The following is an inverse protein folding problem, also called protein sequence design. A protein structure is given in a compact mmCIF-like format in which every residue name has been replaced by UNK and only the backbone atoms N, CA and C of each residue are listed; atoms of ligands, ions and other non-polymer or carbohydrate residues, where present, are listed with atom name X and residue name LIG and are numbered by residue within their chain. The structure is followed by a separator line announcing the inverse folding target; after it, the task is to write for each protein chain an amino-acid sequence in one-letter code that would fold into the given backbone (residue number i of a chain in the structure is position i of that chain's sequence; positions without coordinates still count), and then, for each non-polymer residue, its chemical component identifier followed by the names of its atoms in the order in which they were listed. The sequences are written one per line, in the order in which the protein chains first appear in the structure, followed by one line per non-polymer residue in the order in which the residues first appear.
data_IF_888037542668
#
_entry.id   IF_888037542668
#
_cell.length_a   1.000
_cell.length_b   1.000
_cell.length_c   1.000
_cell.angle_alpha   90.00
_cell.angle_beta   90.00
_cell.angle_gamma   90.00
#
_symmetry.space_group_name_H-M   'P 1'
#
loop_
_entity.id
_entity.type
_entity.pdbx_description
1 polymer ?
#
# COMPACT_ATOMS: atom_id res chain seq x y z
N UNK A 1 11.80 26.36 6.83
CA UNK A 1 12.66 25.88 6.01
C UNK A 1 13.52 24.40 7.17
N UNK A 2 13.77 22.98 6.26
CA UNK A 2 15.03 22.25 6.93
C UNK A 2 15.87 22.95 6.07
N UNK A 3 17.33 22.49 7.62
CA UNK A 3 18.32 22.94 7.06
C UNK A 3 19.46 21.93 7.02
N UNK A 4 19.68 21.08 6.08
CA UNK A 4 20.54 20.29 6.07
C UNK A 4 22.19 20.40 6.03
N UNK A 5 22.59 19.54 6.69
CA UNK A 5 24.24 19.86 6.82
C UNK A 5 24.97 19.08 5.75
N UNK A 6 25.69 19.46 5.31
CA UNK A 6 26.62 18.24 3.89
C UNK A 6 26.70 17.05 3.82
N UNK A 7 26.77 16.48 5.58
CA UNK A 7 27.34 15.09 6.02
C UNK A 7 25.67 14.69 5.82
N UNK A 8 24.15 15.10 6.23
CA UNK A 8 23.43 15.03 5.88
C UNK A 8 22.77 14.77 4.45
N UNK A 9 22.93 15.98 3.69
CA UNK A 9 22.92 15.52 2.34
C UNK A 9 23.58 14.89 1.57
N UNK A 10 24.84 14.46 2.31
CA UNK A 10 25.80 13.29 1.49
C UNK A 10 25.25 11.49 1.68
N UNK A 11 24.84 11.65 3.56
CA UNK A 11 24.38 10.15 3.49
C UNK A 11 22.68 10.22 2.84
N UNK A 12 22.15 11.27 2.71
CA UNK A 12 20.94 10.93 1.68
C UNK A 12 21.15 10.24 -0.12
N UNK A 13 22.38 10.85 -0.46
CA UNK A 13 22.93 10.54 -1.84
C UNK A 13 23.38 9.37 -1.62
N UNK A 14 24.24 8.56 -0.29
CA UNK A 14 24.44 7.80 -0.95
C UNK A 14 23.35 6.72 -0.58
N UNK A 15 22.31 6.80 0.44
CA UNK A 15 21.01 6.00 -0.06
C UNK A 15 20.62 5.84 -1.13
N UNK A 16 20.42 6.84 -1.96
CA UNK A 16 20.09 6.59 -2.97
C UNK A 16 20.80 6.01 -4.43
N UNK A 17 21.63 6.01 -4.15
CA UNK A 17 23.04 5.12 -5.13
C UNK A 17 22.97 3.64 -4.28
N UNK A 18 23.19 3.89 -3.00
CA UNK A 18 22.99 2.11 -2.46
C UNK A 18 21.65 1.65 -3.19
N UNK A 19 20.09 2.21 -2.74
CA UNK A 19 19.05 1.49 -3.55
C UNK A 19 19.47 1.08 -5.01
N UNK A 20 19.62 1.88 -5.50
CA UNK A 20 20.15 1.46 -7.16
C UNK A 20 21.27 0.70 -7.52
N UNK A 21 22.03 0.97 -6.95
CA UNK A 21 23.24 -0.06 -6.94
C UNK A 21 22.58 -1.50 -6.66
N UNK A 22 22.08 -1.57 -5.26
CA UNK A 22 21.24 -2.87 -5.23
C UNK A 22 19.98 -3.28 -5.98
N UNK A 23 19.08 -2.48 -6.56
CA UNK A 23 18.55 -2.90 -7.82
C UNK A 23 19.36 -3.06 -8.50
N UNK A 24 20.36 -2.65 -9.56
CA UNK A 24 21.04 -3.61 -10.26
C UNK A 24 21.59 -4.17 -10.41
N UNK A 25 22.59 -4.72 -9.27
CA UNK A 25 22.95 -6.03 -8.62
C UNK A 25 22.20 -7.37 -8.49
N UNK A 26 20.90 -6.95 -7.86
CA UNK A 26 20.26 -8.02 -8.44
C UNK A 26 19.55 -8.04 -9.74
N UNK A 27 19.39 -7.32 -10.30
CA UNK A 27 19.13 -7.25 -12.02
C UNK A 27 19.87 -8.26 -12.72
N UNK A 28 21.34 -7.91 -12.58
CA UNK A 28 22.19 -8.99 -13.17
C UNK A 28 22.15 -10.39 -13.14
N UNK A 29 21.37 -10.78 -11.41
CA UNK A 29 21.44 -12.11 -11.30
C UNK A 29 20.24 -12.88 -11.81
N UNK A 30 19.37 -12.28 -12.25
CA UNK A 30 18.21 -12.12 -12.87
C UNK A 30 17.90 -13.42 -14.17
N UNK A 31 17.49 -14.61 -14.37
CA UNK A 31 17.65 -15.67 -15.09
C UNK A 31 16.12 -14.83 -16.56
N UNK A 32 16.57 -15.10 -17.41
CA UNK A 32 15.80 -15.17 -18.67
C UNK A 32 14.16 -15.51 -18.82
N UNK A 33 13.57 -15.76 -17.35
CA UNK A 33 12.49 -16.49 -17.81
C UNK A 33 11.11 -15.33 -16.69
N UNK A 34 9.99 -15.42 -17.11
CA UNK A 34 8.78 -14.55 -16.58
C UNK A 34 8.20 -14.87 -15.27
N UNK A 35 9.10 -16.35 -14.89
CA UNK A 35 8.45 -16.25 -13.05
C UNK A 35 9.77 -15.69 -12.32
N UNK A 36 10.52 -15.77 -13.19
CA UNK A 36 12.20 -15.11 -12.04
C UNK A 36 11.89 -13.97 -12.02
N UNK A 37 11.10 -13.02 -13.20
CA UNK A 37 10.70 -11.59 -13.38
C UNK A 37 9.67 -10.94 -12.60
N UNK A 38 8.86 -11.78 -12.51
CA UNK A 38 7.18 -11.21 -11.72
C UNK A 38 7.64 -11.91 -10.12
N UNK A 39 8.49 -12.81 -10.10
CA UNK A 39 7.70 -13.64 -8.81
C UNK A 39 9.63 -13.91 -8.12
N UNK A 40 10.58 -13.56 -8.79
CA UNK A 40 11.81 -14.29 -8.36
C UNK A 40 12.21 -15.72 -8.22
N UNK A 41 11.74 -16.27 -8.90
CA UNK A 41 11.98 -17.65 -9.09
C UNK A 41 11.60 -18.30 -7.73
N UNK A 42 10.11 -17.53 -7.16
CA UNK A 42 9.41 -17.87 -5.70
C UNK A 42 10.52 -18.61 -4.96
N UNK A 43 11.35 -17.98 -4.46
CA UNK A 43 12.61 -18.23 -3.00
C UNK A 43 12.53 -17.49 -2.22
N UNK A 44 11.77 -16.70 -1.90
CA UNK A 44 11.47 -15.92 -1.10
C UNK A 44 11.75 -16.52 0.34
N UNK A 45 13.25 -16.32 0.95
CA UNK A 45 13.04 -17.14 2.60
C UNK A 45 12.10 -16.53 3.47
N UNK A 46 12.28 -16.97 4.86
CA UNK A 46 11.34 -16.04 5.82
C UNK A 46 12.04 -14.47 6.23
N UNK A 47 13.15 -14.43 6.57
CA UNK A 47 13.26 -13.32 6.32
C UNK A 47 13.30 -12.26 5.56
N UNK A 48 13.80 -12.83 4.29
CA UNK A 48 13.35 -11.84 2.83
C UNK A 48 11.97 -11.44 2.97
N UNK A 49 11.22 -12.48 3.24
CA UNK A 49 9.39 -12.23 2.73
C UNK A 49 9.28 -10.97 3.55
N UNK A 50 9.38 -11.39 4.99
CA UNK A 50 9.51 -10.56 6.41
C UNK A 50 9.66 -8.85 5.68
N UNK A 51 10.73 -8.65 5.67
CA UNK A 51 11.55 -7.37 5.43
C UNK A 51 10.71 -6.77 4.24
N UNK A 52 10.34 -7.29 2.73
CA UNK A 52 9.69 -6.91 1.66
C UNK A 52 8.46 -6.48 2.04
N UNK A 53 7.57 -7.57 2.88
CA UNK A 53 6.37 -6.96 3.07
C UNK A 53 6.16 -6.25 3.90
N UNK A 54 7.49 -6.04 5.41
CA UNK A 54 7.09 -4.93 6.07
C UNK A 54 6.96 -3.73 5.60
N UNK A 55 8.20 -3.65 4.67
CA UNK A 55 8.85 -2.53 3.97
C UNK A 55 7.75 -1.85 3.34
N UNK A 56 7.34 -2.55 2.33
CA UNK A 56 5.80 -2.14 1.46
C UNK A 56 4.68 -1.81 2.19
N UNK A 57 4.38 -2.15 2.85
CA UNK A 57 2.84 -2.20 3.08
C UNK A 57 2.67 -0.54 4.22
N UNK A 58 4.00 -0.30 4.58
CA UNK A 58 4.17 1.10 5.71
C UNK A 58 4.25 2.12 4.86
N UNK A 59 4.43 2.07 3.37
CA UNK A 59 4.73 3.36 2.51
C UNK A 59 4.11 4.68 3.07
N UNK A 60 3.10 4.43 3.67
CA UNK A 60 2.08 5.90 3.93
C UNK A 60 2.41 6.49 4.63
N UNK A 61 3.78 7.26 5.55
CA UNK A 61 4.57 7.55 6.33
C UNK A 61 3.95 9.17 6.64
N UNK A 62 4.02 9.77 5.37
CA UNK A 62 3.72 11.57 5.66
C UNK A 62 2.30 11.11 6.04
N UNK A 63 1.67 10.83 5.89
CA UNK A 63 0.25 10.20 5.98
C UNK A 63 -0.38 9.89 7.72
N UNK A 64 0.57 9.23 7.89
CA UNK A 64 0.79 8.61 9.40
C UNK A 64 1.07 9.72 10.26
N UNK A 65 1.88 10.28 9.84
CA UNK A 65 2.38 11.44 10.62
C UNK A 65 1.34 12.98 10.60
N UNK A 66 0.71 13.36 9.93
CA UNK A 66 -0.45 13.88 9.69
C UNK A 66 -1.64 13.21 10.77
N UNK A 67 -2.01 12.07 10.51
CA UNK A 67 -2.83 11.54 11.08
C UNK A 67 -2.73 11.70 12.87
N UNK A 68 -1.69 10.99 13.33
CA UNK A 68 -1.36 11.12 14.65
C UNK A 68 -1.00 12.60 15.15
N UNK A 69 -0.49 13.45 14.13
CA UNK A 69 -1.08 14.83 14.91
C UNK A 69 -1.96 15.67 14.80
N UNK A 70 -3.02 15.27 14.07
CA UNK A 70 -4.43 15.55 14.26
C UNK A 70 -5.54 14.27 15.12
N UNK A 71 -4.99 13.34 15.69
CA UNK A 71 -5.81 12.41 16.40
C UNK A 71 -5.07 11.75 17.32
N UNK A 72 -3.87 11.71 17.42
CA UNK A 72 -2.82 11.62 18.27
C UNK A 72 -3.16 9.79 18.03
N UNK A 73 -3.16 9.15 19.82
CA UNK A 73 -3.19 7.47 19.49
C UNK A 73 -4.27 7.08 18.59
N UNK A 74 -5.49 7.87 18.11
CA UNK A 74 -6.19 7.30 17.55
C UNK A 74 -5.73 6.42 15.96
N UNK A 75 -4.63 7.37 15.56
CA UNK A 75 -3.66 6.84 14.48
C UNK A 75 -3.38 5.00 14.66
N UNK A 76 -3.14 4.69 16.03
CA UNK A 76 -2.56 3.41 16.10
C UNK A 76 -4.40 2.64 15.94
N UNK A 77 -5.44 2.33 16.62
CA UNK A 77 -6.70 2.63 16.12
C UNK A 77 -7.18 1.96 14.92
N UNK A 78 -6.91 3.11 14.22
CA UNK A 78 -7.40 3.24 12.81
C UNK A 78 -6.92 2.52 11.50
N UNK A 79 -5.19 2.91 11.57
CA UNK A 79 -4.52 2.26 11.08
C UNK A 79 -3.33 1.20 11.41
N UNK A 80 -3.50 0.78 12.74
CA UNK A 80 -2.86 -0.63 12.88
C UNK A 80 -3.52 -1.53 13.29
N UNK A 81 -4.64 -1.63 14.43
CA UNK A 81 -5.46 -2.32 14.78
C UNK A 81 -6.47 -3.08 14.02
N UNK A 82 -7.21 -2.88 12.76
CA UNK A 82 -7.93 -3.40 11.97
C UNK A 82 -6.59 -4.15 10.70
N UNK A 83 -5.81 -3.68 10.44
CA UNK A 83 -4.77 -4.10 9.72
C UNK A 83 -4.36 -5.20 10.38
N UNK A 84 -3.75 -5.28 11.20
CA UNK A 84 -3.24 -6.75 11.97
C UNK A 84 -4.36 -7.58 11.63
N UNK A 85 -5.88 -7.73 12.28
CA UNK A 85 -6.63 -8.33 12.70
C UNK A 85 -6.76 -9.57 11.16
N UNK A 86 -6.78 -8.11 10.41
CA UNK A 86 -6.88 -8.86 8.68
C UNK A 86 -5.97 -9.44 7.92
N UNK A 87 -4.74 -9.10 8.69
CA UNK A 87 -3.44 -9.96 8.23
C UNK A 87 -3.15 -11.21 9.51
N UNK A 88 -3.67 -11.28 10.15
CA UNK A 88 -4.21 -12.41 11.08
C UNK A 88 -4.99 -13.17 10.56
N UNK A 89 -5.83 -12.97 9.83
CA UNK A 89 -7.30 -13.72 9.32
C UNK A 89 -5.93 -14.03 7.90
N UNK A 90 -5.31 -13.51 7.25
CA UNK A 90 -4.83 -13.67 6.20
C UNK A 90 -4.30 -14.68 6.41
N UNK A 91 -3.15 -14.76 7.26
CA UNK A 91 -1.97 -15.31 7.52
C UNK A 91 -2.93 -17.41 7.99
N UNK A 92 -3.53 -16.92 8.74
CA UNK A 92 -4.18 -17.99 9.60
C UNK A 92 -4.95 -18.81 8.19
N UNK A 93 -5.99 -18.58 7.50
CA UNK A 93 -7.02 -18.69 6.67
C UNK A 93 -6.50 -18.64 4.75
N UNK A 94 -5.33 -17.71 4.46
CA UNK A 94 -5.34 -17.39 3.11
C UNK A 94 -3.81 -17.86 2.66
N UNK A 95 -3.01 -17.59 3.14
CA UNK A 95 -1.52 -17.53 3.10
C UNK A 95 -1.11 -18.76 2.34
N UNK A 96 -1.61 -19.69 3.08
CA UNK A 96 -1.13 -21.33 2.56
C UNK A 96 -1.93 -21.25 1.41
N UNK A 97 -3.18 -20.85 1.19
CA UNK A 97 -4.28 -21.48 -0.20
C UNK A 97 -3.73 -20.71 -1.16
N UNK A 98 -3.19 -19.22 -1.02
CA UNK A 98 -2.86 -18.31 -2.01
C UNK A 98 -1.21 -19.26 -2.77
N UNK A 99 -0.80 -19.39 -1.39
CA UNK A 99 0.97 -20.01 -2.24
C UNK A 99 0.34 -21.79 -2.88
N UNK A 100 0.01 -22.26 -2.66
CA UNK A 100 -0.50 -23.59 -3.15
C UNK A 100 -1.22 -23.25 -4.77
N UNK A 101 -1.87 -22.46 -4.92
CA UNK A 101 -2.35 -22.12 -5.90
C UNK A 101 -1.30 -21.92 -7.32
N UNK A 102 -0.01 -21.72 -6.92
CA UNK A 102 1.18 -21.44 -8.33
C UNK A 102 0.86 -20.08 -9.42
N UNK A 103 -0.39 -19.13 -8.86
CA UNK A 103 -0.59 -18.19 -9.67
C UNK A 103 0.63 -16.95 -9.58
N UNK A 104 0.14 -16.39 -10.27
CA UNK A 104 1.15 -15.29 -10.59
C UNK A 104 0.16 -13.79 -9.68
N UNK A 105 -0.85 -13.92 -10.22
CA UNK A 105 -1.73 -12.41 -9.86
C UNK A 105 -3.10 -12.66 -9.01
N UNK A 106 -3.78 -12.14 -8.67
CA UNK A 106 -5.12 -12.31 -8.14
C UNK A 106 -5.81 -12.20 -8.98
N UNK A 107 -5.95 -12.11 -10.86
CA UNK A 107 -6.34 -11.95 -12.17
C UNK A 107 -6.76 -13.57 -12.41
N UNK A 108 -5.18 -14.14 -12.13
CA UNK A 108 -5.08 -15.55 -12.32
C UNK A 108 -6.48 -16.72 -11.24
N UNK A 109 -6.49 -15.83 -10.14
CA UNK A 109 -6.87 -16.82 -9.33
C UNK A 109 -8.80 -16.89 -10.03
N UNK A 110 -9.26 -15.39 -10.27
CA UNK A 110 -10.65 -15.37 -10.63
C UNK A 110 -10.94 -15.62 -12.06
N UNK A 111 -9.74 -15.81 -12.72
CA UNK A 111 -10.24 -16.82 -14.19
C UNK A 111 -10.45 -17.60 -13.90
N UNK A 112 -9.18 -18.89 -12.89
CA UNK A 112 -9.31 -20.25 -12.68
C UNK A 112 -10.50 -20.53 -12.17
N UNK A 113 -11.22 -19.32 -10.88
CA UNK A 113 -12.33 -19.95 -10.13
C UNK A 113 -13.41 -19.19 -10.87
N UNK A 114 -13.38 -18.39 -11.98
CA UNK A 114 -14.80 -17.85 -12.57
C UNK A 114 -14.79 -18.05 -14.10
N UNK A 115 -14.30 -16.91 -14.71
CA UNK A 115 -13.98 -17.13 -16.37
C UNK A 115 -13.35 -15.25 -16.47
N UNK A 116 -12.65 -15.89 -17.86
CA UNK A 116 -11.78 -14.26 -18.57
C UNK A 116 -12.29 -12.96 -18.15
N UNK A 117 -13.77 -12.73 -18.71
CA UNK A 117 -14.60 -11.88 -17.86
C UNK A 117 -14.37 -11.09 -16.80
N UNK A 118 -14.70 -12.13 -15.90
CA UNK A 118 -14.43 -11.62 -14.33
C UNK A 118 -13.37 -11.08 -13.62
N UNK A 119 -12.05 -12.13 -14.62
CA UNK A 119 -10.28 -11.73 -14.33
C UNK A 119 -10.19 -10.63 -14.62
N UNK A 120 -10.21 -10.31 -15.78
CA UNK A 120 -10.24 -8.73 -16.78
C UNK A 120 -10.76 -7.54 -15.60
N UNK A 121 -11.93 -8.08 -15.49
CA UNK A 121 -12.72 -6.91 -14.45
C UNK A 121 -11.69 -6.71 -13.23
N UNK A 122 -12.08 -8.30 -12.85
CA UNK A 122 -10.74 -7.72 -12.00
C UNK A 122 -9.29 -7.43 -11.68
N UNK A 123 -8.66 -7.68 -12.38
CA UNK A 123 -7.27 -6.77 -13.31
C UNK A 123 -7.57 -5.48 -13.31
N UNK A 124 -8.68 -4.92 -13.85
CA UNK A 124 -8.84 -3.62 -13.84
C UNK A 124 -9.13 -2.61 -12.67
N UNK A 125 -9.73 -3.19 -11.77
CA UNK A 125 -10.05 -3.02 -9.90
C UNK A 125 -8.45 -3.26 -9.59
N UNK A 126 -7.98 -4.17 -9.44
CA UNK A 126 -6.72 -4.61 -9.05
C UNK A 126 -5.41 -2.94 -9.44
N UNK A 127 -5.39 -2.80 -10.72
CA UNK A 127 -4.66 -2.01 -11.23
C UNK A 127 -4.71 -0.55 -10.54
N UNK A 128 -6.03 -0.31 -10.31
CA UNK A 128 -6.69 1.20 -9.63
C UNK A 128 -5.80 0.82 -7.93
N UNK A 129 -6.54 -0.41 -7.33
CA UNK A 129 -5.99 -0.23 -6.03
C UNK A 129 -4.73 -0.36 -5.70
N UNK A 130 -3.87 -0.59 -6.73
CA UNK A 130 -2.82 -0.69 -6.43
C UNK A 130 -1.74 0.47 -7.10
N UNK A 131 -2.79 1.89 -7.30
CA UNK A 131 -1.52 3.10 -7.84
C UNK A 131 -0.97 3.43 -6.97
N UNK A 132 0.27 3.75 -7.45
CA UNK A 132 1.51 4.06 -6.49
C UNK A 132 1.78 5.89 -6.83
N UNK A 133 0.62 6.54 -6.73
CA UNK A 133 0.20 7.57 -7.49
C UNK A 133 0.35 8.58 -5.58
N UNK A 134 0.04 8.18 -4.52
CA UNK A 134 -0.24 8.91 -3.05
C UNK A 134 1.48 8.73 -2.79
N UNK A 135 2.07 7.70 -2.58
CA UNK A 135 3.61 7.27 -3.02
C UNK A 135 4.79 8.31 -3.81
N UNK A 136 4.04 8.31 -4.76
CA UNK A 136 5.22 9.41 -6.01
C UNK A 136 4.91 10.78 -5.52
N UNK A 137 3.38 11.28 -4.97
CA UNK A 137 3.25 12.10 -3.93
C UNK A 137 4.47 12.83 -2.81
N UNK A 138 4.52 11.52 -2.15
CA UNK A 138 5.00 11.86 -0.48
C UNK A 138 6.57 11.84 -0.81
N UNK A 139 6.89 11.21 -2.11
CA UNK A 139 8.42 10.73 -1.91
C UNK A 139 8.80 12.13 -2.46
N UNK A 140 8.18 13.06 -3.87
CA UNK A 140 7.92 14.41 -4.21
C UNK A 140 8.30 15.53 -3.18
N UNK A 141 7.58 15.25 -2.49
CA UNK A 141 7.11 15.93 -1.30
C UNK A 141 8.74 16.02 -0.02
N UNK A 142 9.23 14.94 0.64
CA UNK A 142 10.37 14.97 0.14
C UNK A 142 11.33 15.42 0.05
N UNK A 143 11.95 15.35 -1.13
CA UNK A 143 12.78 15.27 -2.31
C UNK A 143 12.60 16.88 -2.22
N UNK A 144 11.38 17.54 -2.22
CA UNK A 144 11.35 19.00 -2.62
C UNK A 144 11.64 19.94 -1.40
N UNK A 145 11.59 19.45 -0.09
CA UNK A 145 11.80 19.41 1.32
C UNK A 145 13.66 19.20 1.72
N UNK A 146 14.38 18.56 1.11
CA UNK A 146 15.37 18.31 1.32
C UNK A 146 16.49 19.13 0.14
N UNK A 147 15.62 18.79 -1.36
CA UNK A 147 16.70 19.43 -2.32
C UNK A 147 16.27 20.91 -2.59
N UNK A 148 15.32 21.46 -2.18
CA UNK A 148 14.39 22.39 -2.76
C UNK A 148 14.07 22.55 -4.26
N UNK A 149 13.92 21.58 -4.67
CA UNK A 149 13.48 21.42 -5.86
C UNK A 149 12.06 21.52 -6.22
N UNK A 150 11.52 22.08 -7.28
CA UNK A 150 9.68 22.23 -7.40
C UNK A 150 9.36 20.84 -7.01
N UNK A 151 7.71 20.44 -6.93
CA UNK A 151 7.37 19.28 -6.55
C UNK A 151 7.13 18.51 -7.85
N UNK A 152 6.70 19.01 -9.03
CA UNK A 152 6.22 18.46 -9.93
C UNK A 152 7.57 17.66 -10.46
N UNK A 153 8.83 18.63 -10.73
CA UNK A 153 10.27 17.99 -11.11
C UNK A 153 10.42 17.03 -9.74
N UNK A 154 10.33 17.36 -8.86
CA UNK A 154 10.87 16.27 -7.56
C UNK A 154 9.91 14.86 -7.83
N UNK A 155 8.70 14.98 -8.20
CA UNK A 155 7.96 13.62 -8.80
C UNK A 155 8.35 12.98 -9.37
N UNK A 156 8.69 13.78 -10.94
CA UNK A 156 8.92 13.05 -11.78
C UNK A 156 10.43 12.42 -11.90
N UNK A 157 11.64 13.23 -11.40
CA UNK A 157 12.40 12.69 -10.99
C UNK A 157 12.61 11.38 -10.31
N UNK A 158 11.76 11.05 -9.21
CA UNK A 158 12.03 10.36 -7.54
C UNK A 158 11.05 9.15 -8.53
N UNK A 159 10.10 9.11 -9.44
CA UNK A 159 9.78 8.84 -10.43
C UNK A 159 10.18 7.30 -11.63
N UNK A 160 10.94 8.40 -11.90
CA UNK A 160 11.88 7.73 -13.43
C UNK A 160 13.16 7.04 -12.34
N UNK A 161 13.91 7.17 -11.40
CA UNK A 161 14.75 6.40 -10.47
C UNK A 161 14.02 5.76 -10.49
N UNK A 162 12.59 5.33 -9.77
CA UNK A 162 12.08 3.84 -8.93
C UNK A 162 11.67 3.31 -10.43
N UNK A 163 11.35 3.75 -11.55
CA UNK A 163 11.02 2.91 -12.96
C UNK A 163 12.75 2.17 -13.52
N UNK A 164 13.59 3.21 -13.56
CA UNK A 164 15.04 2.98 -13.66
C UNK A 164 15.35 1.38 -12.94
N UNK A 165 15.49 0.88 -12.43
CA UNK A 165 15.76 -0.45 -11.51
C UNK A 165 14.68 -1.63 -11.64
N UNK A 166 14.05 -1.48 -11.54
CA UNK A 166 12.55 -2.17 -11.75
C UNK A 166 12.54 -2.60 -13.53
N UNK A 167 12.86 -1.46 -14.32
CA UNK A 167 12.57 -1.91 -15.57
C UNK A 167 13.73 -3.39 -16.13
N UNK A 168 14.73 -3.21 -15.63
CA UNK A 168 16.04 -4.08 -15.74
C UNK A 168 15.70 -5.33 -14.66
N UNK A 169 15.18 -5.02 -13.34
CA UNK A 169 15.43 -6.42 -12.54
C UNK A 169 14.52 -6.75 -12.09
N UNK A 170 13.17 -6.48 -12.87
CA UNK A 170 11.86 -6.71 -12.14
C UNK A 170 11.31 -6.86 -10.71
N UNK A 171 10.34 -7.43 -9.91
CA UNK A 171 10.50 -8.58 -8.36
C UNK A 171 11.83 -8.40 -8.20
N UNK A 172 12.85 -8.71 -8.40
CA UNK A 172 14.26 -9.67 -8.31
C UNK A 172 14.96 -8.27 -7.65
N UNK A 173 14.61 -7.05 -8.18
CA UNK A 173 15.32 -6.12 -7.73
C UNK A 173 14.26 -5.13 -6.62
N UNK A 174 13.21 -5.21 -6.71
CA UNK A 174 11.96 -4.61 -5.93
C UNK A 174 12.54 -5.69 -4.69
N UNK A 175 12.79 -6.89 -4.69
CA UNK A 175 12.53 -7.55 -3.19
C UNK A 175 13.87 -7.32 -2.52
N UNK A 176 15.26 -6.94 -3.11
CA UNK A 176 16.25 -6.89 -2.74
C UNK A 176 16.31 -5.44 -1.99
N UNK A 177 15.72 -4.22 -2.98
CA UNK A 177 15.60 -2.62 -2.46
C UNK A 177 15.04 -2.85 -0.74
N UNK A 178 14.19 -3.15 -1.31
CA UNK A 178 12.85 -3.49 0.08
C UNK A 178 13.45 -3.84 0.93
N UNK A 179 14.30 -5.12 0.90
CA UNK A 179 14.74 -5.61 2.63
C UNK A 179 15.77 -4.78 2.41
N UNK A 180 17.03 -3.90 2.30
CA UNK A 180 17.85 -3.01 2.45
C UNK A 180 16.84 -1.38 3.09
N UNK A 181 15.44 -1.30 2.35
CA UNK A 181 14.93 -0.18 3.55
C UNK A 181 13.96 -0.46 4.30
N UNK A 182 14.11 -1.86 4.07
CA UNK A 182 13.12 -2.42 5.92
C UNK A 182 14.41 -1.85 6.62
N UNK A 183 15.46 -2.36 6.75
CA UNK A 183 16.59 -2.06 7.70
C UNK A 183 16.38 -0.44 8.25
N UNK A 184 16.69 0.45 6.76
CA UNK A 184 16.89 2.26 6.94
C UNK A 184 15.33 2.52 7.32
N UNK A 185 14.32 1.87 7.47
CA UNK A 185 13.00 2.85 7.99
C UNK A 185 13.30 2.55 9.30
N UNK A 186 13.39 1.15 9.88
CA UNK A 186 13.65 1.31 11.58
C UNK A 186 14.59 1.79 12.47
N UNK A 187 15.97 2.04 11.53
CA UNK A 187 17.05 2.88 11.92
C UNK A 187 16.67 4.11 11.68
N UNK A 188 15.61 4.70 11.07
CA UNK A 188 15.75 6.41 11.25
C UNK A 188 14.65 6.80 12.31
N UNK A 189 13.52 5.91 12.29
CA UNK A 189 12.46 6.24 12.81
C UNK A 189 12.84 5.58 14.64
N UNK A 190 13.73 4.60 15.08
CA UNK A 190 14.74 4.27 16.55
C UNK A 190 15.46 5.75 16.74
N UNK A 191 15.94 6.18 15.70
CA UNK A 191 17.29 7.56 16.33
C UNK A 191 16.12 8.63 16.80
N UNK A 192 14.85 8.46 16.02
CA UNK A 192 14.10 10.05 16.47
C UNK A 192 13.77 10.09 17.96
N UNK A 193 13.16 8.79 18.86
CA UNK A 193 12.95 8.83 19.81
C UNK A 193 13.46 9.30 21.00
N UNK A 194 14.57 8.72 21.30
CA UNK A 194 15.74 9.14 21.70
C UNK A 194 15.72 10.51 22.08
N UNK A 195 16.57 10.99 21.03
CA UNK A 195 16.26 12.45 21.06
C UNK A 195 14.81 13.58 21.31
N UNK A 196 13.85 13.25 20.95
CA UNK A 196 12.94 13.64 21.51
C UNK A 196 12.74 13.48 22.92
N UNK A 197 12.90 12.37 23.81
CA UNK A 197 12.89 12.28 25.04
C UNK A 197 14.01 12.87 25.58
N UNK A 198 15.61 13.10 25.09
CA UNK A 198 16.20 13.73 26.22
C UNK A 198 15.90 15.69 25.83
N UNK A 199 15.50 16.20 24.92
CA UNK A 199 15.10 17.46 24.57
C UNK A 199 13.72 17.44 24.97
N UNK A 200 12.51 17.09 25.38
CA UNK A 200 11.53 17.61 25.59
C UNK A 200 11.16 16.32 27.02
N UNK A 201 11.35 15.90 27.31
CA UNK A 201 11.38 14.73 28.40
C UNK A 201 10.14 13.05 27.77
N UNK A 202 9.81 12.82 29.05
CA UNK A 202 9.08 11.56 28.85
C UNK A 202 7.52 11.80 28.36
N UNK A 203 6.58 10.89 28.96
CA UNK A 203 5.26 10.67 28.91
C UNK A 203 4.51 11.75 29.21
N UNK A 204 5.05 12.83 30.09
CA UNK A 204 4.95 13.72 31.32
C UNK A 204 4.48 14.94 29.94
N UNK A 205 5.65 15.10 29.48
CA UNK A 205 5.61 16.22 28.30
C UNK A 205 4.36 16.36 27.31
N UNK A 206 3.98 15.19 27.25
CA UNK A 206 3.25 14.56 25.65
C UNK A 206 2.20 14.96 26.50
N UNK A 207 1.52 14.39 27.73
CA UNK A 207 0.42 14.73 28.34
C UNK A 207 -0.03 16.21 28.62
N UNK A 208 0.79 17.13 29.07
CA UNK A 208 0.90 18.45 29.67
C UNK A 208 0.35 19.07 28.19
N UNK A 209 0.84 18.80 26.43
CA UNK A 209 0.65 19.80 25.29
C UNK A 209 0.40 19.23 24.67
N UNK A 210 -0.47 17.87 24.68
CA UNK A 210 -1.04 17.48 23.42
C UNK A 210 -2.65 17.68 23.99
N UNK A 211 -3.87 17.82 22.84
CA UNK A 211 -4.62 18.13 23.38
C UNK A 211 -5.33 16.45 24.07
N UNK A 212 -6.74 16.66 25.05
CA UNK A 212 -6.55 15.26 25.91
C UNK A 212 -7.48 14.28 25.02
N UNK A 213 -8.02 14.84 24.24
CA UNK A 213 -8.67 13.91 23.22
C UNK A 213 -7.66 12.84 22.37
N UNK A 214 -6.48 13.92 21.92
CA UNK A 214 -5.16 12.95 21.24
C UNK A 214 -4.98 11.41 21.95
N UNK A 215 -4.70 11.36 23.38
CA UNK A 215 -4.82 10.44 24.36
C UNK A 215 -6.01 9.48 24.46
N UNK A 216 -6.99 9.87 23.71
CA UNK A 216 -8.20 8.74 23.62
C UNK A 216 -8.00 7.79 22.52
N UNK A 217 -8.87 6.73 22.74
CA UNK A 217 -8.75 5.63 21.02
C UNK A 217 -9.61 6.28 20.26
N UNK A 218 -10.40 7.40 20.57
CA UNK A 218 -10.77 7.93 19.16
C UNK A 218 -10.80 9.39 18.39
N UNK A 219 -10.00 9.70 19.49
CA UNK A 219 -9.22 10.99 18.88
C UNK A 219 -10.45 12.06 18.55
N UNK A 220 -11.18 12.03 19.32
CA UNK A 220 -12.23 12.80 18.17
C UNK A 220 -12.73 12.62 17.69
N UNK A 221 -12.51 11.70 17.08
CA UNK A 221 -13.01 10.72 15.69
C UNK A 221 -14.88 10.26 15.89
N UNK A 222 -15.70 9.81 15.03
CA UNK A 222 -16.91 10.00 15.40
C UNK A 222 -16.86 8.43 15.23
N UNK A 223 -17.96 7.72 15.83
CA UNK A 223 -17.80 5.64 15.52
C UNK A 223 -17.85 5.83 13.66
N UNK A 224 -18.58 5.88 13.37
CA UNK A 224 -18.75 5.79 11.63
C UNK A 224 -17.89 5.89 10.88
N UNK A 225 -16.72 7.23 11.42
CA UNK A 225 -15.56 7.65 10.68
C UNK A 225 -14.35 6.43 11.04
N UNK A 226 -14.40 6.11 12.32
CA UNK A 226 -13.74 4.96 13.01
C UNK A 226 -14.08 3.52 11.68
N UNK A 227 -15.32 3.24 11.80
CA UNK A 227 -15.84 1.90 11.55
C UNK A 227 -15.70 1.86 9.73
N UNK A 228 -15.83 2.97 9.35
CA UNK A 228 -15.44 2.93 7.30
C UNK A 228 -13.78 2.69 7.30
N UNK A 229 -12.93 2.88 8.47
CA UNK A 229 -11.20 2.92 8.07
C UNK A 229 -11.48 0.94 8.73
N UNK A 230 -11.87 1.00 9.13
CA UNK A 230 -11.81 -0.73 9.98
C UNK A 230 -12.48 -1.56 8.49
N UNK A 231 -13.49 -1.04 8.08
CA UNK A 231 -13.76 -1.59 6.67
C UNK A 231 -12.68 -1.54 5.85
N UNK A 232 -12.40 -0.36 5.38
CA UNK A 232 -11.26 -0.17 4.59
C UNK A 232 -9.93 -0.86 4.62
N UNK A 233 -9.45 -1.74 5.83
CA UNK A 233 -8.74 -2.53 6.31
C UNK A 233 -9.02 -3.76 5.62
N UNK A 234 -10.21 -4.28 4.98
CA UNK A 234 -10.19 -5.06 4.25
C UNK A 234 -9.82 -5.60 2.89
N UNK A 235 -9.37 -3.78 2.55
CA UNK A 235 -7.69 -4.00 1.84
C UNK A 235 -6.77 -5.46 1.85
N UNK A 236 -6.40 -5.38 2.95
CA UNK A 236 -5.29 -6.16 3.24
C UNK A 236 -5.40 -7.90 2.43
N UNK A 237 -7.21 -8.31 2.68
CA UNK A 237 -7.32 -9.36 2.45
C UNK A 237 -7.27 -9.44 0.91
N UNK A 238 -7.85 -8.37 0.11
CA UNK A 238 -7.81 -8.25 -1.82
C UNK A 238 -6.25 -7.78 -2.05
N UNK A 239 -5.30 -7.39 -1.08
CA UNK A 239 -4.14 -6.51 -1.41
C UNK A 239 -3.39 -7.41 -2.29
N UNK A 240 -2.81 -6.85 -3.37
CA UNK A 240 -1.90 -7.55 -4.65
C UNK A 240 -0.49 -7.93 -4.02
N UNK A 241 0.04 -7.02 -3.30
CA UNK A 241 1.31 -7.08 -2.55
C UNK A 241 1.61 -8.21 -1.55
N UNK A 242 0.57 -8.71 -0.81
CA UNK A 242 0.33 -9.46 0.02
C UNK A 242 0.13 -10.91 -0.82
N UNK A 243 -0.94 -11.11 -1.92
CA UNK A 243 -0.88 -11.99 -2.57
C UNK A 243 0.86 -12.60 -3.10
N UNK A 244 1.04 -11.10 -4.29
CA UNK A 244 2.63 -11.37 -4.75
C UNK A 244 3.81 -11.72 -3.89
N UNK A 245 3.71 -11.48 -2.60
CA UNK A 245 4.55 -12.60 -1.83
C UNK A 245 4.53 -13.73 -1.40
N UNK A 246 3.10 -14.12 -1.23
CA UNK A 246 3.01 -15.33 -0.73
C UNK A 246 3.15 -16.38 -1.92
N UNK A 247 2.55 -16.01 -3.30
CA UNK A 247 2.88 -16.57 -4.75
C UNK A 247 4.40 -16.76 -4.87
N UNK A 248 5.54 -15.70 -4.04
CA UNK A 248 7.00 -15.71 -4.59
C UNK A 248 7.69 -16.41 -3.05
N UNK A 249 6.69 -16.66 -2.08
CA UNK A 249 7.68 -17.06 -1.16
C UNK A 249 7.55 -19.05 -1.56
N UNK A 250 8.97 -19.46 -0.62
CA UNK A 250 9.48 -20.62 -0.49
C UNK A 250 8.24 -21.76 -0.66
N UNK A 251 7.76 -21.54 0.48
CA UNK A 251 6.17 -22.70 0.92
C UNK A 251 5.47 -21.85 1.21
N UNK A 252 4.35 -22.54 1.56
CA UNK A 252 2.84 -22.22 2.55
C UNK A 252 3.64 -21.86 4.00
N UNK A 253 4.16 -21.96 4.36
CA UNK A 253 4.41 -21.96 6.13
C UNK A 253 5.29 -20.79 6.08
N UNK A 254 6.25 -20.37 5.24
CA UNK A 254 6.94 -19.57 4.87
C UNK A 254 5.86 -18.03 4.64
N UNK A 255 5.01 -18.29 4.01
CA UNK A 255 3.95 -17.29 3.43
C UNK A 255 3.46 -16.75 4.97
N UNK A 256 2.56 -17.95 5.48
CA UNK A 256 1.85 -17.54 6.68
C UNK A 256 2.87 -17.21 8.05
N UNK A 257 4.41 -17.63 8.40
CA UNK A 257 4.57 -17.39 9.36
C UNK A 257 5.45 -15.98 9.09
N UNK A 258 5.69 -15.39 7.92
CA UNK A 258 6.28 -13.96 7.37
C UNK A 258 5.11 -13.13 7.92
N UNK A 259 4.07 -13.35 6.98
CA UNK A 259 2.86 -12.65 7.83
C UNK A 259 2.88 -12.18 9.03
N UNK A 260 2.42 -13.33 9.66
CA UNK A 260 2.04 -13.64 11.59
C UNK A 260 3.75 -12.64 12.04
N UNK A 261 4.71 -12.89 11.69
CA UNK A 261 5.75 -12.21 12.33
C UNK A 261 5.98 -10.59 12.13
N UNK A 262 5.30 -10.42 10.66
CA UNK A 262 5.39 -8.78 9.73
C UNK A 262 4.27 -8.39 10.37
N UNK A 263 3.54 -8.93 11.40
CA UNK A 263 1.98 -8.55 12.12
C UNK A 263 3.36 -7.44 13.40
N UNK A 264 4.22 -8.40 14.02
CA UNK A 264 4.96 -7.62 14.95
C UNK A 264 5.58 -6.29 14.88
N UNK A 265 6.44 -6.55 13.50
CA UNK A 265 7.28 -5.37 13.29
C UNK A 265 6.42 -4.41 12.68
N UNK A 266 5.16 -4.31 12.20
CA UNK A 266 4.37 -3.27 11.95
C UNK A 266 3.78 -2.33 13.25
N UNK A 267 3.23 -3.69 13.74
CA UNK A 267 2.88 -2.95 15.93
C UNK A 267 4.27 -2.04 16.06
N UNK A 268 5.59 -2.82 16.42
CA UNK A 268 6.42 -2.11 16.80
C UNK A 268 7.04 -0.87 16.28
N UNK A 269 6.84 -0.72 14.95
CA UNK A 269 6.55 0.84 13.79
C UNK A 269 5.67 1.44 14.52
N UNK A 270 4.28 1.01 14.16
CA UNK A 270 3.38 2.16 14.80
C UNK A 270 3.25 2.84 16.00
N UNK A 271 4.18 1.91 16.91
CA UNK A 271 4.26 2.58 18.46
C UNK A 271 5.46 3.87 18.04
N UNK A 272 6.31 3.29 17.46
CA UNK A 272 7.79 4.40 17.09
C UNK A 272 6.70 5.68 16.29
N UNK A 273 5.80 5.50 15.00
CA UNK A 273 6.00 6.48 14.31
C UNK A 273 4.71 7.02 15.13
N UNK A 274 3.72 6.36 16.00
CA UNK A 274 2.35 7.52 16.82
C UNK A 274 3.20 8.28 17.41
N UNK A 275 4.29 7.60 18.39
CA UNK A 275 4.61 8.51 19.52
C UNK A 275 5.34 9.06 18.99
N UNK A 276 5.71 9.45 17.77
CA UNK A 276 6.93 10.38 16.89
C UNK A 276 5.62 11.82 16.47
N UNK A 277 4.69 10.94 16.36
CA UNK A 277 3.20 11.96 15.82
C UNK A 277 2.90 13.03 17.06
N UNK A 278 3.10 11.90 18.25
CA UNK A 278 2.49 13.12 19.50
C UNK A 278 3.64 14.04 19.81
N UNK A 279 5.32 13.77 20.09
CA UNK A 279 6.27 14.34 20.30
C UNK A 279 5.98 15.49 18.93
N UNK A 280 5.60 15.66 17.44
CA UNK A 280 5.33 16.75 16.74
C UNK A 280 4.46 17.79 17.67
N UNK A 281 3.17 16.85 17.76
CA UNK A 281 1.66 17.95 18.32
C UNK A 281 2.23 18.40 19.39
N UNK A 282 2.89 17.80 20.64
CA UNK A 282 3.10 18.58 21.67
C UNK A 282 4.47 19.59 21.20
N UNK A 283 5.30 19.60 20.40
CA UNK A 283 6.32 20.49 20.37
C UNK A 283 5.67 21.41 19.32
N UNK A 284 5.21 21.26 18.29
CA UNK A 284 4.65 21.89 17.27
C UNK A 284 2.96 22.34 17.28
N UNK A 285 2.39 22.58 18.13
CA UNK A 285 0.99 22.83 18.04
C UNK A 285 0.43 23.95 17.21
N UNK A 286 1.21 24.51 16.83
CA UNK A 286 0.52 25.50 15.81
C UNK A 286 1.22 25.27 14.37
N UNK A 287 1.41 24.05 14.28
CA UNK A 287 1.68 23.85 12.83
C UNK A 287 1.08 24.02 11.74
N UNK A 288 0.71 24.54 10.82
CA UNK A 288 -0.12 24.60 9.75
C UNK A 288 -0.40 23.69 8.77
N UNK A 289 0.53 22.64 8.60
CA UNK A 289 0.54 21.88 7.47
C UNK A 289 0.86 20.26 8.31
N UNK A 290 0.11 20.08 8.61
CA UNK A 290 0.33 18.46 9.55
C UNK A 290 1.22 17.52 9.01
N UNK A 291 1.20 17.44 7.68
CA UNK A 291 1.70 16.56 6.84
C UNK A 291 3.34 16.59 7.14
N UNK A 292 3.87 18.15 7.28
CA UNK A 292 5.18 17.78 7.83
C UNK A 292 5.76 17.79 9.48
N UNK A 293 4.83 17.31 10.14
CA UNK A 293 5.08 16.83 11.06
C UNK A 293 6.34 15.99 11.68
N UNK A 294 6.62 15.29 10.96
CA UNK A 294 7.80 14.51 11.15
C UNK A 294 9.23 14.96 10.23
N UNK A 295 9.07 15.92 9.33
CA UNK A 295 9.97 16.71 9.06
C UNK A 295 10.21 17.86 10.38
N UNK A 296 9.83 18.71 10.58
CA UNK A 296 9.50 19.45 11.28
C UNK A 296 9.84 19.30 12.81
N UNK A 297 9.51 18.14 13.31
CA UNK A 297 10.08 17.42 14.12
C UNK A 297 11.74 17.13 14.29
N UNK A 298 12.00 16.32 13.20
CA UNK A 298 13.25 15.99 13.21
C UNK A 298 14.26 17.39 13.44
N UNK A 299 13.90 18.34 12.11
CA UNK A 299 14.59 19.90 11.97
C UNK A 299 14.94 20.57 13.73
N UNK A 300 13.98 20.40 14.71
CA UNK A 300 13.92 20.82 16.02
C UNK A 300 14.41 19.90 16.85
N UNK A 301 14.62 18.79 16.37
CA UNK A 301 15.05 17.71 17.83
C UNK A 301 16.51 17.13 17.39
N UNK A 302 16.82 16.52 15.96
CA UNK A 302 18.35 15.97 15.91
C UNK A 302 19.27 16.95 15.28
N UNK A 303 20.26 16.30 15.86
CA UNK A 303 21.48 17.14 15.58
C UNK A 303 22.15 16.40 14.02
N UNK A 304 22.73 16.87 13.44
CA UNK A 304 23.66 16.80 11.82
C UNK A 304 23.40 14.99 12.40
N UNK A 305 23.70 14.42 11.11
CA UNK A 305 23.36 12.77 10.93
C UNK A 305 22.46 12.13 11.53
N UNK A 306 22.03 12.46 12.79
CA UNK A 306 20.99 11.68 12.90
C UNK A 306 19.61 12.08 12.28
N UNK A 307 19.47 13.58 11.97
CA UNK A 307 18.68 13.60 10.72
C UNK A 307 18.73 13.32 9.33
N UNK A 308 19.85 13.27 8.62
CA UNK A 308 20.02 12.28 7.80
C UNK A 308 19.40 11.22 7.96
N UNK A 309 19.68 10.27 8.64
CA UNK A 309 19.70 9.23 8.82
C UNK A 309 18.22 8.98 9.51
N UNK A 310 17.02 9.80 9.76
CA UNK A 310 15.51 9.57 10.15
C UNK A 310 15.04 10.67 8.53
N UNK A 311 15.58 10.93 7.69
CA UNK A 311 15.06 11.41 6.48
C UNK A 311 15.37 10.32 5.74
N UNK A 312 16.46 9.17 5.56
CA UNK A 312 16.63 8.37 5.02
C UNK A 312 15.38 7.50 5.02
N UNK A 313 15.48 7.11 6.35
CA UNK A 313 14.20 6.14 7.40
C UNK A 313 12.71 6.42 6.07
N UNK A 314 12.31 7.75 6.43
CA UNK A 314 10.85 8.88 5.37
C UNK A 314 11.35 8.08 4.19
N UNK A 315 12.22 7.99 3.31
CA UNK A 315 12.52 8.00 1.93
C UNK A 315 12.68 6.17 2.21
N UNK A 316 12.95 5.59 2.58
CA UNK A 316 13.16 4.44 2.34
C UNK A 316 11.73 3.35 2.55
N UNK A 317 10.92 4.24 3.80
CA UNK A 317 9.64 3.67 3.67
C UNK A 317 8.81 3.93 2.79
N UNK A 318 8.62 5.24 2.04
CA UNK A 318 8.16 5.66 0.88
C UNK A 318 8.46 5.08 -0.62
N UNK A 319 9.88 4.46 -1.04
CA UNK A 319 10.31 3.75 -1.92
C UNK A 319 10.33 2.54 -1.96
N UNK A 320 10.34 1.96 -1.20
CA UNK A 320 10.04 0.41 -0.83
C UNK A 320 8.34 0.49 -1.37
N UNK A 321 7.49 0.81 -1.03
CA UNK A 321 6.25 0.75 -1.56
C UNK A 321 5.92 1.45 -2.58
N UNK A 322 6.52 2.05 -3.25
CA UNK A 322 6.13 2.92 -4.29
C UNK A 322 7.10 2.18 -5.73
N UNK A 323 7.95 1.56 -5.32
CA UNK A 323 8.72 0.42 -6.20
C UNK A 323 7.73 -0.57 -6.35
N UNK A 324 7.86 -1.43 -5.47
CA UNK A 324 6.09 -2.36 -5.35
C UNK A 324 5.03 -2.51 -5.90
N UNK A 325 4.36 -0.99 -5.69
CA UNK A 325 3.24 -0.76 -5.96
C UNK A 325 3.06 -0.45 -7.78
N UNK A 326 4.25 -0.05 -7.94
CA UNK A 326 5.04 0.19 -9.33
C UNK A 326 4.88 -0.59 -10.30
N UNK A 327 5.66 -1.88 -9.94
CA UNK A 327 6.15 -3.10 -10.25
C UNK A 327 4.49 -4.05 -10.29
N UNK A 328 3.77 -4.00 -9.53
CA UNK A 328 2.53 -4.61 -9.51
C UNK A 328 1.67 -3.88 -10.51
N UNK A 329 1.11 -2.53 -10.34
CA UNK A 329 0.69 -1.75 -11.16
C UNK A 329 1.02 -2.33 -12.72
N UNK A 330 2.35 -2.39 -13.04
CA UNK A 330 2.96 -2.82 -14.59
C UNK A 330 2.51 -4.19 -15.00
N UNK A 331 3.03 -5.04 -14.13
CA UNK A 331 2.31 -6.49 -14.16
C UNK A 331 0.84 -6.74 -14.54
N UNK A 332 0.12 -6.00 -13.70
CA UNK A 332 -1.12 -5.85 -14.19
C UNK A 332 -1.93 -5.58 -15.34
N UNK A 333 -1.43 -4.63 -15.75
CA UNK A 333 -1.05 -3.56 -17.34
C UNK A 333 -1.01 -4.65 -17.87
N UNK A 334 0.61 -4.67 -18.05
CA UNK A 334 1.14 -5.70 -19.26
C UNK A 334 0.86 -7.21 -19.10
N UNK A 335 0.61 -7.69 -17.83
CA UNK A 335 0.05 -9.54 -18.38
C UNK A 335 -1.20 -9.49 -18.19
N UNK A 336 -2.19 -8.80 -16.72
CA UNK A 336 -3.37 -9.33 -16.79
C UNK A 336 -5.11 -8.24 -17.69
N UNK A 337 -4.01 -7.35 -18.20
CA UNK A 337 -5.22 -6.83 -18.81
C UNK A 337 -4.75 -7.07 -20.35
N UNK A 338 -3.49 -6.15 -21.17
CA UNK A 338 -2.81 -6.50 -22.18
C UNK A 338 -2.85 -8.05 -22.69
N UNK A 339 -2.26 -8.78 -21.96
CA UNK A 339 -1.85 -10.11 -22.55
C UNK A 339 -3.32 -10.92 -22.41
N UNK A 340 -4.18 -10.68 -21.62
CA UNK A 340 -5.07 -11.38 -21.56
C UNK A 340 -6.39 -11.05 -22.56
N UNK A 341 -6.13 -9.81 -23.04
CA UNK A 341 -7.20 -9.00 -24.16
C UNK A 341 -6.33 -9.98 -25.86
N UNK A 342 -5.27 -9.45 -25.89
CA UNK A 342 -4.15 -9.98 -26.97
C UNK A 342 -4.11 -11.31 -27.44
N UNK A 343 -4.69 -12.66 -26.03
CA UNK A 343 -3.68 -13.68 -26.61
C UNK A 343 -4.64 -14.82 -27.29
N UNK A 344 -3.94 -15.23 -28.26
CA UNK A 344 -4.07 -16.56 -29.19
C UNK A 344 -2.28 -17.31 -29.19
N UNK A 345 -1.81 -17.72 -28.71
CA UNK A 345 -0.41 -18.25 -28.91
C UNK A 345 0.42 -18.97 -27.91
N UNK A 346 1.66 -20.25 -28.15
CA UNK A 346 2.51 -20.77 -28.15
C UNK A 346 3.28 -20.38 -26.80
N UNK A 347 3.73 -21.48 -26.01
CA UNK A 347 3.99 -20.56 -24.45
C UNK A 347 5.97 -20.03 -23.98
N UNK A 348 6.62 -19.62 -25.48
CA UNK A 348 7.66 -19.45 -25.27
C UNK A 348 7.80 -17.48 -25.61
N UNK A 349 6.91 -17.71 -26.98
CA UNK A 349 6.86 -15.88 -27.42
C UNK A 349 6.11 -15.40 -26.72
N UNK A 350 5.20 -15.92 -25.58
CA UNK A 350 4.13 -15.55 -24.46
C UNK A 350 4.99 -15.20 -23.39
N UNK A 351 6.47 -15.68 -22.98
CA UNK A 351 6.80 -14.94 -21.57
C UNK A 351 7.79 -13.88 -22.15
N UNK A 352 8.11 -13.75 -23.56
CA UNK A 352 9.25 -12.45 -23.62
C UNK A 352 8.43 -11.15 -24.27
N UNK A 353 7.20 -11.59 -24.65
CA UNK A 353 5.48 -10.69 -24.50
C UNK A 353 4.99 -9.93 -23.32
N UNK A 354 4.87 -11.09 -22.30
CA UNK A 354 5.00 -10.73 -20.94
C UNK A 354 6.05 -9.26 -20.57
N UNK A 355 7.06 -9.90 -20.38
CA UNK A 355 8.37 -9.19 -20.35
C UNK A 355 8.11 -7.85 -20.93
N UNK A 356 7.96 -7.79 -22.07
CA UNK A 356 7.60 -6.35 -22.91
C UNK A 356 6.73 -5.52 -22.56
N UNK A 357 5.54 -6.43 -22.25
CA UNK A 357 4.30 -5.67 -21.82
C UNK A 357 4.18 -5.06 -20.35
N UNK A 358 4.67 -5.76 -19.73
CA UNK A 358 4.88 -5.38 -18.22
C UNK A 358 6.45 -4.35 -18.25
N UNK A 359 7.16 -4.03 -18.95
CA UNK A 359 7.87 -2.62 -18.82
C UNK A 359 7.18 -1.55 -19.56
N UNK A 360 6.14 -1.53 -20.85
CA UNK A 360 5.38 -0.90 -21.02
C UNK A 360 4.57 -0.04 -20.18
N UNK A 361 4.09 -0.94 -19.57
CA UNK A 361 3.34 -0.69 -18.32
C UNK A 361 3.73 -0.35 -16.82
N UNK A 362 5.35 -0.24 -16.46
CA UNK A 362 5.79 0.39 -15.37
C UNK A 362 5.75 1.92 -16.59
N UNK A 363 5.91 2.44 -17.50
CA UNK A 363 5.88 3.59 -18.16
C UNK A 363 4.50 4.25 -17.82
N UNK A 364 3.59 3.18 -18.36
CA UNK A 364 2.05 3.78 -18.13
C UNK A 364 1.42 3.83 -17.05
N UNK A 365 2.13 2.82 -15.92
CA UNK A 365 1.83 3.07 -14.54
C UNK A 365 2.58 4.89 -13.81
N UNK A 366 3.39 4.76 -14.18
CA UNK A 366 4.39 6.15 -13.98
C UNK A 366 3.90 7.32 -14.17
N UNK A 367 3.24 7.33 -15.28
CA UNK A 367 2.54 8.20 -16.30
C UNK A 367 1.55 8.66 -15.42
N UNK A 368 0.45 7.70 -15.28
CA UNK A 368 -0.65 7.57 -14.51
C UNK A 368 -0.66 8.07 -13.07
N UNK A 369 0.57 7.90 -11.89
CA UNK A 369 0.94 8.30 -11.34
C UNK A 369 1.40 9.80 -11.35
N UNK A 370 2.21 10.04 -11.65
CA UNK A 370 2.46 11.51 -11.82
C UNK A 370 1.29 12.76 -12.02
N UNK A 371 0.35 12.25 -12.78
CA UNK A 371 -0.62 12.96 -13.23
C UNK A 371 -1.63 12.46 -12.16
N UNK A 372 -2.35 11.58 -11.54
CA UNK A 372 -3.03 11.22 -10.52
C UNK A 372 -2.45 11.95 -9.32
N UNK A 373 -1.21 12.16 -8.97
CA UNK A 373 -0.54 12.68 -7.73
C UNK A 373 -0.93 14.55 -7.98
N UNK A 374 -0.60 14.54 -8.98
CA UNK A 374 -1.21 16.36 -9.30
C UNK A 374 -2.60 16.48 -9.94
N UNK A 375 -3.54 15.92 -9.78
CA UNK A 375 -4.44 16.10 -9.70
C UNK A 375 -5.11 16.28 -8.16
N UNK A 376 -5.02 15.40 -7.47
CA UNK A 376 -5.07 14.77 -5.80
C UNK A 376 -4.10 14.94 -4.79
N UNK A 377 -3.89 16.26 -4.73
CA UNK A 377 -2.34 16.63 -3.86
C UNK A 377 -2.95 16.13 -2.80
N UNK A 378 -3.64 14.89 -1.93
CA UNK A 378 -3.88 14.90 -0.87
C UNK A 378 -3.79 13.24 -0.63
N UNK A 379 -2.49 12.70 -0.09
CA UNK A 379 -2.47 11.20 0.66
C UNK A 379 -3.50 10.07 0.89
N UNK A 380 -3.96 10.91 2.19
CA UNK A 380 -5.35 9.92 2.88
C UNK A 380 -6.29 10.24 2.10
N UNK A 381 -6.99 11.06 1.03
CA UNK A 381 -7.95 11.13 0.28
C UNK A 381 -7.92 10.48 -1.24
N UNK A 382 -5.99 10.18 -1.33
CA UNK A 382 -6.42 9.44 -2.61
C UNK A 382 -6.44 7.86 -1.59
N UNK A 383 -5.90 7.53 -0.81
CA UNK A 383 -6.62 6.31 0.09
C UNK A 383 -7.99 5.87 0.19
N UNK A 384 -8.00 6.75 0.83
CA UNK A 384 -10.15 6.72 1.37
C UNK A 384 -10.53 6.66 -0.05
N UNK A 385 -10.40 7.47 -1.38
CA UNK A 385 -11.22 7.12 -2.46
C UNK A 385 -11.24 5.81 -3.10
N UNK A 386 -9.44 5.13 -3.06
CA UNK A 386 -9.41 4.60 -3.78
C UNK A 386 -9.90 3.23 -3.45
N UNK A 387 -9.74 3.18 -1.79
CA UNK A 387 -10.32 2.03 -0.93
C UNK A 387 -11.88 1.74 -0.75
N UNK A 388 -12.73 2.82 -0.42
CA UNK A 388 -13.90 3.16 -0.66
C UNK A 388 -14.43 2.47 -2.05
N UNK A 389 -13.65 2.98 -3.20
CA UNK A 389 -14.48 2.58 -4.88
C UNK A 389 -14.58 1.07 -5.05
N UNK A 390 -13.09 1.18 -3.99
CA UNK A 390 -12.22 -0.80 -5.09
C UNK A 390 -12.79 -1.88 -4.33
N UNK A 391 -12.76 -1.50 -2.86
CA UNK A 391 -12.72 -2.88 -2.20
C UNK A 391 -14.09 -3.73 -2.45
N UNK A 392 -15.22 -2.82 -1.95
CA UNK A 392 -16.49 -3.37 -2.61
C UNK A 392 -16.93 -3.92 -3.29
N UNK A 393 -15.80 -3.76 -4.94
CA UNK A 393 -16.20 -4.76 -6.14
C UNK A 393 -15.19 -6.33 -5.85
N UNK A 394 -14.06 -5.99 -5.25
CA UNK A 394 -13.36 -7.07 -5.32
C UNK A 394 -12.91 -8.01 -3.75
N UNK A 395 -13.49 -7.71 -3.03
CA UNK A 395 -13.60 -8.05 -1.64
C UNK A 395 -14.51 -9.32 -1.88
N UNK A 396 -15.86 -9.41 -1.46
CA UNK A 396 -16.60 -10.88 -2.07
C UNK A 396 -16.19 -11.63 -3.03
N UNK A 397 -15.93 -11.64 -4.12
CA UNK A 397 -15.52 -12.31 -5.38
C UNK A 397 -14.56 -13.24 -5.28
N UNK A 398 -13.68 -12.40 -4.67
CA UNK A 398 -12.20 -13.19 -4.84
C UNK A 398 -12.14 -13.78 -3.01
N UNK A 399 -12.44 -13.42 -1.93
CA UNK A 399 -13.00 -14.45 -1.00
C UNK A 399 -13.77 -15.69 -0.94
N UNK A 400 -15.03 -15.37 -1.89
CA UNK A 400 -15.77 -16.88 -2.16
C UNK A 400 -15.01 -17.38 -3.38
N UNK A 401 -13.69 -16.96 -4.00
CA UNK A 401 -12.99 -17.95 -4.21
C UNK A 401 -11.88 -19.02 -4.02
N UNK A 402 -11.51 -18.80 -2.74
CA UNK A 402 -10.87 -19.54 -2.17
C UNK A 402 -11.48 -20.21 -0.71
N UNK A 403 -12.80 -20.56 -1.15
CA UNK A 403 -13.60 -21.15 -0.13
C UNK A 403 -14.56 -21.65 -0.21
N UNK A 404 -14.57 -22.66 -0.73
CA UNK A 404 -16.10 -23.63 -1.32
C UNK A 404 -16.85 -23.64 -0.62
N UNK A 405 -17.35 -23.43 0.92
CA UNK A 405 -18.56 -22.97 1.00
C UNK A 405 -18.95 -21.86 0.68
N UNK A 406 -18.28 -20.70 0.05
CA UNK A 406 -18.47 -19.32 -0.23
C UNK A 406 -18.99 -19.53 -1.79
N UNK A 407 -18.24 -20.35 -2.58
CA UNK A 407 -18.53 -20.30 -4.00
C UNK A 407 -19.83 -20.28 -4.46
N UNK A 408 -19.78 -18.94 -5.93
CA UNK A 408 -20.91 -19.12 -6.66
C UNK A 408 -20.45 -19.07 -8.36
N UNK A 409 -21.29 -19.05 -9.22
CA UNK A 409 -20.97 -18.72 -10.49
C UNK A 409 -20.34 -17.59 -10.91
N UNK A 410 -19.43 -17.92 -12.10
CA UNK A 410 -18.93 -16.68 -12.80
C UNK A 410 -19.92 -15.74 -13.07
N UNK A 411 -21.06 -16.07 -13.54
CA UNK A 411 -22.27 -14.47 -13.64
C UNK A 411 -22.11 -13.66 -12.63
N UNK A 412 -22.28 -14.82 -11.44
CA UNK A 412 -22.48 -13.82 -10.25
C UNK A 412 -21.54 -13.60 -9.57
N UNK A 413 -20.89 -13.87 -9.86
CA UNK A 413 -19.01 -13.35 -9.58
C UNK A 413 -18.85 -11.72 -10.28
N UNK A 414 -19.21 -11.89 -11.37
CA UNK A 414 -18.85 -10.49 -12.18
C UNK A 414 -19.68 -9.87 -11.85
N UNK A 415 -21.15 -10.13 -11.43
CA UNK A 415 -22.44 -8.90 -10.91
C UNK A 415 -21.92 -8.35 -9.66
N UNK A 416 -21.49 -9.48 -8.75
CA UNK A 416 -20.94 -9.13 -7.60
C UNK A 416 -20.18 -7.91 -7.01
N UNK A 417 -19.04 -7.99 -8.40
CA UNK A 417 -17.64 -7.20 -8.70
C UNK A 417 -18.32 -6.02 -9.51
N UNK A 418 -19.04 -6.07 -10.53
CA UNK A 418 -19.20 -4.80 -11.10
C UNK A 418 -20.48 -3.84 -10.35
N UNK A 419 -21.13 -4.72 -9.55
CA UNK A 419 -22.38 -3.50 -8.98
C UNK A 419 -21.89 -3.22 -8.24
N UNK A 420 -20.85 -4.00 -6.47
CA UNK A 420 -20.13 -3.31 -5.73
C UNK A 420 -19.12 -2.15 -5.83
N UNK A 421 -18.37 -2.21 -7.04
CA UNK A 421 -17.94 -1.28 -7.45
C UNK A 421 -18.39 0.10 -8.45
N UNK A 422 -19.49 0.20 -8.99
CA UNK A 422 -20.16 1.22 -9.36
C UNK A 422 -21.09 1.39 -8.79
N UNK A 423 -21.73 0.77 -7.82
CA UNK A 423 -22.31 1.70 -6.56
C UNK A 423 -21.32 2.61 -5.38
N UNK A 424 -20.58 2.17 -5.12
CA UNK A 424 -19.51 2.73 -4.39
C UNK A 424 -19.18 3.85 -4.96
N UNK A 425 -18.27 3.38 -6.20
CA UNK A 425 -17.76 4.76 -6.91
C UNK A 425 -19.04 5.89 -7.51
N UNK A 426 -19.92 5.32 -7.86
CA UNK A 426 -21.28 6.39 -8.37
C UNK A 426 -21.67 7.32 -7.09
N UNK A 427 -21.65 6.55 -5.34
CA UNK A 427 -21.92 7.60 -4.34
C UNK A 427 -20.87 8.12 -3.82
N UNK A 428 -19.37 8.16 -4.16
CA UNK A 428 -18.18 8.79 -4.11
C UNK A 428 -18.06 9.92 -5.20
N UNK A 429 -18.78 9.91 -6.49
CA UNK A 429 -18.83 10.97 -6.93
C UNK A 429 -20.33 11.54 -6.65
N UNK A 430 -21.30 11.27 -6.52
CA UNK A 430 -21.96 11.85 -6.06
C UNK A 430 -22.31 13.00 -4.77
N UNK A 431 -21.07 12.58 -4.30
CA UNK A 431 -20.97 13.06 -2.89
C UNK A 431 -19.85 14.21 -2.94
N UNK A 432 -19.51 14.40 -4.27
CA UNK A 432 -18.43 15.03 -4.57
C UNK A 432 -18.46 16.25 -5.71
N UNK A 433 -20.02 15.95 -6.18
CA UNK A 433 -21.06 16.91 -6.91
C UNK A 433 -21.89 17.72 -5.30
N UNK A 434 -22.27 17.25 -4.54
CA UNK A 434 -23.12 17.65 -3.70
C UNK A 434 -21.77 17.89 -2.08
N UNK A 435 -21.23 19.25 -2.07
CA UNK A 435 -20.84 19.29 -1.05
C UNK A 435 -21.24 20.86 -0.33
N UNK A 436 -21.30 19.96 0.92
CA UNK A 436 -22.04 20.76 2.12
C UNK A 436 -20.88 21.56 2.81
N UNK A 437 -20.92 22.62 3.31
CA UNK A 437 -19.85 23.36 4.70
C UNK A 437 -18.34 22.71 3.72
N UNK A 438 -18.04 22.47 2.49
CA UNK A 438 -16.12 21.65 2.60
C UNK A 438 -16.53 20.20 2.63
N UNK A 439 -17.29 19.91 2.74
CA UNK A 439 -17.32 18.08 2.70
C UNK A 439 -17.83 17.58 2.33
N UNK A 440 -18.10 16.54 1.60
CA UNK A 440 -18.83 15.94 0.64
C UNK A 440 -20.03 15.38 1.17
N UNK A 441 -21.07 15.88 0.58
CA UNK A 441 -22.53 14.99 1.21
C UNK A 441 -23.04 13.74 0.42
N UNK A 442 -22.73 12.72 0.94
CA UNK A 442 -23.37 11.53 0.43
C UNK A 442 -24.54 11.49 0.87
N UNK A 443 -25.61 10.18 -0.12
CA UNK A 443 -26.75 10.10 -0.22
C UNK A 443 -26.96 9.38 1.02
N UNK A 444 -28.30 10.25 1.80
CA UNK A 444 -28.47 9.61 3.03
C UNK A 444 -27.74 9.40 3.97
N UNK A 445 -26.31 10.23 3.96
CA UNK A 445 -25.39 10.44 4.82
C UNK A 445 -24.61 8.86 5.37
N UNK A 446 -24.71 8.15 4.33
CA UNK A 446 -23.80 6.92 4.19
C UNK A 446 -22.77 7.45 3.80
N UNK A 447 -22.20 6.68 4.39
CA UNK A 447 -20.40 6.25 3.30
C UNK A 447 -20.70 5.07 2.12
N UNK A 448 -20.17 5.94 1.37
CA UNK A 448 -19.99 5.03 -0.29
C UNK A 448 -19.89 3.66 -0.11
N UNK A 449 -18.63 2.75 0.68
CA UNK A 449 -18.07 1.77 1.40
C UNK A 449 -19.36 1.00 1.01
N UNK A 450 -20.21 1.30 2.22
CA UNK A 450 -21.52 0.61 2.74
C UNK A 450 -22.75 0.39 1.65
N UNK A 451 -23.31 0.72 1.23
CA UNK A 451 -23.74 0.59 -0.22
C UNK A 451 -23.48 -0.64 -0.98
N UNK A 452 -22.24 0.00 -1.27
CA UNK A 452 -21.33 -0.65 -2.72
C UNK A 452 -21.10 -2.60 -1.92
N UNK A 453 -20.32 -2.72 -0.46
CA UNK A 453 -20.42 -3.62 0.22
C UNK A 453 -21.45 -4.69 0.04
N UNK A 454 -22.93 -3.91 0.57
CA UNK A 454 -23.80 -4.29 0.51
C UNK A 454 -24.51 -4.80 -0.69
N UNK A 455 -24.35 -4.25 -1.77
CA UNK A 455 -24.67 -4.75 -2.85
C UNK A 455 -24.11 -6.15 -3.44
N UNK A 456 -22.82 -6.00 -3.61
CA UNK A 456 -21.64 -7.01 -3.50
C UNK A 456 -22.41 -8.62 -2.67
N UNK A 457 -22.27 -8.18 -1.13
CA UNK A 457 -23.12 -9.17 -0.43
C UNK A 457 -24.23 -9.65 -0.82
N UNK A 458 -24.87 -8.99 -1.23
CA UNK A 458 -26.74 -9.16 -1.60
C UNK A 458 -26.63 -10.15 -3.10
N UNK A 459 -25.72 -9.34 -4.17
CA UNK A 459 -25.59 -10.47 -5.34
C UNK A 459 -25.18 -11.79 -5.20
N UNK A 460 -24.14 -11.98 -3.95
CA UNK A 460 -23.23 -13.36 -3.94
C UNK A 460 -23.93 -13.99 -3.32
N UNK A 461 -24.74 -13.48 -2.45
CA UNK A 461 -26.12 -14.47 -1.30
C UNK A 461 -26.86 -15.16 -2.32
N UNK A 462 -27.72 -14.28 -3.64
CA UNK A 462 -28.36 -14.67 -4.84
C UNK A 462 -27.90 -15.60 -5.86
N UNK A 463 -26.46 -15.40 -5.81
CA UNK A 463 -25.41 -16.33 -6.41
C UNK A 463 -25.87 -17.97 -5.70
N UNK A 464 -24.98 -17.34 -4.64
CA UNK A 464 -25.25 -18.92 -3.89
C UNK A 464 -26.16 -19.53 -3.69
N UNK A 465 -27.41 -19.22 -2.96
CA UNK A 465 -28.50 -19.90 -3.55
C UNK A 465 -28.96 -20.28 -4.47
N UNK A 466 -28.89 -19.76 -5.77
CA UNK A 466 -28.94 -20.74 -7.07
C UNK A 466 -27.73 -21.94 -7.01
N UNK A 467 -26.40 -21.38 -6.65
CA UNK A 467 -25.43 -22.92 -6.56
C UNK A 467 -25.55 -23.42 -5.93
N UNK A 468 -26.33 -23.47 -4.70
CA UNK A 468 -26.94 -24.81 -4.11
C UNK A 468 -27.87 -25.35 -4.82
N UNK A 469 -28.86 -24.71 -5.12
CA UNK A 469 -30.03 -25.45 -6.08
C UNK A 469 -29.34 -26.48 -6.78
N UNK A 470 -28.46 -26.12 -7.72
CA UNK A 470 -27.69 -26.54 -8.85
C UNK A 470 -26.68 -27.86 -8.40
N UNK A 471 -26.29 -27.62 -7.31
CA UNK A 471 -25.17 -28.95 -6.73
C UNK A 471 -25.56 -29.20 -4.95
N UNK A 472 -26.81 -29.74 -4.94
CA UNK A 472 -27.03 -29.96 -3.71
C UNK A 472 -25.94 -31.16 -3.17
N UNK A 473 -25.49 -30.60 -2.09
CA UNK A 473 -24.91 -31.56 -1.72
C UNK A 473 -25.27 -32.61 -0.59
#
# INVERSE_FOLDING_TARGET
MVHFSFVDSFLILLYFAAVVFIGFRAARRQRNEADDFLLASRTLTLPVFVATLVSTWYGGILGVGEFSFRYGISNWVIFGVPYYLFALVFALFLAKKVRATQFITIPDKLEASYDRRTAVLGAVLTFFLVTPAAYALMLGVLVQLIFGIDLIASIVLTTIATVCYLYWGGFRSDVWANAFEFAMMFLGFAVILPFAYIKFGGLDFIKANVPPLHLTWHGGNSWQFIAVWFFIALWTLVDPAFHQRCYAAKDGTTAQRGILISILFWFFFDFMTSTAGLYARAALPSLENPTFSYPLLAEITLPSVAKGLFYIGMLATIMSTLSSLMFISASTIGRDIIGRLSLGSSSVESEQRVKRWTKIGLILSALFSILLSLIVPSVVKIWYTIGTAIIPGLFVPLMASYFEPFKISARFAFWAMLLGWLVSAGSLVYGQLNITNGVPAYWLGIEPMYPGLLISLVTWGMGRMRYKMKNPT
#
